data_IF_884086910461
#
_entry.id   IF_884086910461
#
_cell.length_a   1.000
_cell.length_b   1.000
_cell.length_c   1.000
_cell.angle_alpha   90.00
_cell.angle_beta   90.00
_cell.angle_gamma   90.00
#
_symmetry.space_group_name_H-M   'P 1'
#
loop_
_entity.id
_entity.type
_entity.pdbx_description
1 polymer ?
#
# COMPACT_ATOMS: atom_id res chain seq x y z
N UNK A 1 -47.89 -11.41 7.95
CA UNK A 1 -48.22 -10.34 8.31
C UNK A 1 -46.65 -9.60 8.06
N UNK A 2 -47.14 -8.55 7.28
CA UNK A 2 -45.40 -8.02 6.67
C UNK A 2 -44.78 -6.66 7.35
N UNK A 3 -44.02 -7.32 7.81
CA UNK A 3 -43.03 -6.20 8.42
C UNK A 3 -42.26 -4.95 7.54
N UNK A 4 -43.61 -3.72 7.80
CA UNK A 4 -43.11 -2.76 6.75
C UNK A 4 -42.01 -2.02 7.76
N UNK A 5 -40.91 -2.05 7.22
CA UNK A 5 -39.56 -1.29 7.55
C UNK A 5 -40.26 0.26 8.71
N UNK A 6 -39.74 0.67 9.40
CA UNK A 6 -40.26 1.71 10.14
C UNK A 6 -39.96 2.70 9.04
N UNK A 7 -41.04 3.50 8.59
CA UNK A 7 -41.22 5.10 8.49
C UNK A 7 -39.72 5.89 8.90
N UNK A 8 -38.72 6.27 7.72
CA UNK A 8 -37.95 6.69 8.16
C UNK A 8 -37.89 8.33 8.65
N UNK A 9 -37.66 8.55 9.62
CA UNK A 9 -38.03 9.85 10.30
C UNK A 9 -37.22 10.83 9.70
N UNK A 10 -38.62 12.20 9.14
CA UNK A 10 -38.13 13.08 7.84
C UNK A 10 -36.56 13.40 8.28
N UNK A 11 -36.16 13.87 9.45
CA UNK A 11 -35.00 14.36 10.01
C UNK A 11 -33.49 13.14 9.16
N UNK A 12 -33.75 11.92 9.36
CA UNK A 12 -32.50 10.85 8.88
C UNK A 12 -32.24 11.42 7.14
N UNK A 13 -33.35 11.53 6.90
CA UNK A 13 -33.55 11.58 4.81
C UNK A 13 -33.19 12.68 4.87
N UNK A 14 -33.56 13.45 5.57
CA UNK A 14 -32.47 14.83 5.52
C UNK A 14 -30.43 15.25 6.15
N UNK A 15 -30.51 14.16 6.92
CA UNK A 15 -29.00 14.03 6.95
C UNK A 15 -28.31 13.06 5.64
N UNK A 16 -29.23 12.08 5.32
CA UNK A 16 -28.52 11.77 4.13
C UNK A 16 -28.73 12.12 3.17
N UNK A 17 -29.36 13.26 2.69
CA UNK A 17 -29.42 13.93 1.90
C UNK A 17 -27.58 15.06 1.99
N UNK A 18 -28.14 15.61 3.24
CA UNK A 18 -26.97 16.64 3.58
C UNK A 18 -25.73 15.86 3.54
N UNK A 19 -25.58 14.91 3.93
CA UNK A 19 -24.33 13.90 4.44
C UNK A 19 -23.48 13.62 2.29
N UNK A 20 -24.74 12.91 1.57
CA UNK A 20 -24.52 12.81 0.22
C UNK A 20 -23.90 13.38 -0.68
N UNK A 21 -24.94 15.08 -0.25
CA UNK A 21 -24.31 15.83 -1.13
C UNK A 21 -23.10 16.80 -0.79
N UNK A 22 -22.73 16.43 0.45
CA UNK A 22 -21.25 17.18 1.09
C UNK A 22 -20.56 16.55 0.41
N UNK A 23 -20.21 15.02 0.73
CA UNK A 23 -18.94 13.93 0.46
C UNK A 23 -19.01 14.06 -1.82
N UNK A 24 -20.05 14.59 -2.05
CA UNK A 24 -20.41 15.50 -3.81
C UNK A 24 -19.35 16.25 -4.20
N UNK A 25 -20.32 17.37 -3.20
CA UNK A 25 -19.30 18.55 -3.14
C UNK A 25 -17.78 19.06 -2.89
N UNK A 26 -17.59 17.77 -1.50
CA UNK A 26 -15.97 17.63 -1.21
C UNK A 26 -15.63 17.36 -2.36
N UNK A 27 -15.76 16.25 -2.87
CA UNK A 27 -15.43 15.63 -4.28
C UNK A 27 -15.10 16.71 -5.60
N UNK A 28 -16.05 17.36 -5.77
CA UNK A 28 -15.64 17.97 -6.73
C UNK A 28 -15.20 19.22 -6.37
N UNK A 29 -15.18 20.09 -5.13
CA UNK A 29 -14.00 20.95 -4.94
C UNK A 29 -12.99 21.16 -5.29
N UNK A 30 -12.61 19.61 -4.32
CA UNK A 30 -10.97 19.42 -4.27
C UNK A 30 -10.50 18.44 -5.30
N UNK A 31 -11.04 18.01 -6.24
CA UNK A 31 -10.67 16.80 -7.19
C UNK A 31 -10.99 17.65 -7.95
N UNK A 32 -10.85 19.18 -8.79
CA UNK A 32 -11.02 19.34 -10.28
C UNK A 32 -10.23 18.84 -11.08
N UNK A 33 -11.17 18.70 -11.68
CA UNK A 33 -10.06 17.49 -13.09
C UNK A 33 -10.04 16.27 -13.42
N UNK A 34 -10.67 15.78 -11.96
CA UNK A 34 -10.81 13.68 -11.53
C UNK A 34 -9.41 13.32 -11.45
N UNK A 35 -8.33 13.60 -11.45
CA UNK A 35 -6.81 12.87 -11.22
C UNK A 35 -6.38 13.58 -10.64
N UNK A 36 -5.11 12.95 -9.72
CA UNK A 36 -3.98 13.07 -8.93
C UNK A 36 -3.18 14.23 -9.71
N UNK A 37 -2.74 15.60 -9.27
CA UNK A 37 -1.78 16.35 -9.64
C UNK A 37 -0.21 15.75 -9.68
N UNK A 38 -0.15 15.78 -10.75
CA UNK A 38 1.86 15.19 -10.72
C UNK A 38 2.67 16.52 -10.75
N UNK A 39 4.06 16.20 -10.20
CA UNK A 39 4.76 17.53 -9.31
C UNK A 39 6.13 16.87 -9.94
N UNK A 40 7.24 17.83 -11.08
CA UNK A 40 8.76 17.50 -10.92
C UNK A 40 9.28 18.12 -9.62
N UNK A 41 10.24 16.47 -9.30
CA UNK A 41 11.03 16.69 -8.25
C UNK A 41 10.41 17.17 -6.77
N UNK A 42 10.92 17.23 -5.87
CA UNK A 42 10.81 17.44 -4.33
C UNK A 42 10.31 18.88 -4.55
N UNK A 43 9.13 19.10 -3.68
CA UNK A 43 8.85 20.40 -3.45
C UNK A 43 9.40 21.29 -2.52
N UNK A 44 9.37 22.28 -1.93
CA UNK A 44 9.48 23.03 -0.93
C UNK A 44 8.75 22.85 0.21
N UNK A 45 9.08 22.79 1.85
CA UNK A 45 8.29 22.18 2.33
C UNK A 45 6.97 23.47 2.93
N UNK A 46 7.20 24.47 2.53
CA UNK A 46 5.98 25.67 2.41
C UNK A 46 5.19 25.37 1.55
N UNK A 47 5.47 25.06 0.23
CA UNK A 47 4.64 24.71 -0.81
C UNK A 47 3.77 23.11 -0.46
N UNK A 48 4.69 22.48 -0.41
CA UNK A 48 4.12 20.97 0.16
C UNK A 48 3.04 21.35 1.24
N UNK A 49 3.27 21.32 2.02
CA UNK A 49 2.35 22.31 3.69
C UNK A 49 1.17 22.76 3.06
N UNK A 50 1.26 23.97 2.08
CA UNK A 50 0.00 24.80 1.95
C UNK A 50 -1.33 24.53 0.71
N UNK A 51 -0.11 23.94 0.04
CA UNK A 51 -0.83 23.45 -1.38
C UNK A 51 -1.53 21.83 -1.24
N UNK A 52 -0.99 20.59 -0.45
CA UNK A 52 -1.59 19.59 -0.38
C UNK A 52 -1.94 19.35 1.12
N UNK A 53 -1.16 18.96 1.88
CA UNK A 53 -1.02 18.45 3.32
C UNK A 53 -2.28 19.58 4.22
N UNK A 54 -2.26 20.97 3.82
CA UNK A 54 -3.74 21.69 4.76
C UNK A 54 -4.63 22.16 3.61
N UNK A 55 -4.92 21.11 2.81
CA UNK A 55 -6.17 20.77 1.90
C UNK A 55 -6.61 19.58 1.73
N UNK A 56 -5.82 18.38 2.38
CA UNK A 56 -6.12 17.27 2.37
C UNK A 56 -5.85 16.75 0.85
N UNK A 57 -5.03 16.98 -0.16
CA UNK A 57 -5.01 16.99 -1.66
C UNK A 57 -4.10 15.84 -1.69
N UNK A 58 -4.35 14.51 -2.61
CA UNK A 58 -3.03 13.95 -2.94
C UNK A 58 -2.79 14.22 -4.12
N UNK A 59 -0.52 14.19 -3.74
CA UNK A 59 -0.46 14.48 -5.14
C UNK A 59 0.95 13.57 -5.34
N UNK A 60 0.97 13.17 -6.63
CA UNK A 60 2.85 12.94 -7.35
C UNK A 60 3.82 13.16 -7.59
N UNK A 61 5.18 13.16 -7.14
CA UNK A 61 6.40 14.02 -6.91
C UNK A 61 6.94 12.67 -8.19
N UNK A 62 7.26 13.17 -9.07
CA UNK A 62 7.96 12.82 -9.84
C UNK A 62 9.82 12.99 -9.47
N UNK A 63 10.63 11.96 -9.18
CA UNK A 63 12.02 12.65 -9.82
C UNK A 63 12.62 12.36 -7.93
N UNK A 64 11.47 13.08 -6.80
CA UNK A 64 12.15 13.54 -5.59
C UNK A 64 12.76 11.98 -5.03
N UNK A 65 13.09 10.89 -5.45
CA UNK A 65 13.96 10.11 -4.73
C UNK A 65 15.06 9.38 -6.10
N UNK A 66 15.27 10.10 -7.24
CA UNK A 66 15.78 9.71 -8.01
C UNK A 66 17.32 9.26 -7.77
N UNK A 67 18.03 10.49 -6.42
CA UNK A 67 19.21 10.22 -5.47
C UNK A 67 19.35 8.92 -5.01
N UNK A 68 18.12 8.34 -4.76
CA UNK A 68 18.32 6.48 -3.77
C UNK A 68 19.00 5.80 -4.77
N UNK A 69 19.99 4.96 -4.03
CA UNK A 69 20.73 4.01 -5.04
C UNK A 69 19.38 2.30 -5.47
N UNK A 70 18.95 2.24 -4.63
CA UNK A 70 17.57 0.96 -5.03
C UNK A 70 16.91 1.19 -6.26
N UNK A 71 16.93 2.64 -6.86
CA UNK A 71 16.67 2.86 -8.06
C UNK A 71 17.23 1.66 -9.19
N UNK A 72 18.46 2.11 -8.63
CA UNK A 72 19.57 1.10 -9.75
C UNK A 72 19.94 -0.07 -9.14
N UNK A 73 20.07 -0.62 -8.07
CA UNK A 73 20.69 -1.74 -7.41
C UNK A 73 19.75 -2.95 -7.44
N UNK A 74 18.44 -2.53 -6.62
CA UNK A 74 17.13 -3.76 -6.55
C UNK A 74 16.71 -4.38 -7.24
N UNK A 75 17.35 -5.76 -7.44
CA UNK A 75 16.93 -6.20 -8.32
C UNK A 75 16.86 -7.83 -7.66
N UNK A 76 16.37 -8.77 -8.21
CA UNK A 76 16.15 -10.35 -7.57
C UNK A 76 17.61 -10.49 -6.93
N UNK A 77 18.77 -10.52 -7.76
CA UNK A 77 19.41 -10.97 -7.39
C UNK A 77 20.45 -10.62 -6.10
N UNK A 78 20.31 -8.80 -6.02
CA UNK A 78 20.89 -8.31 -5.05
C UNK A 78 20.43 -8.09 -3.75
N UNK A 79 18.80 -8.41 -4.42
CA UNK A 79 17.91 -8.32 -2.92
C UNK A 79 18.28 -10.06 -2.08
N UNK A 80 18.58 -11.01 -2.88
CA UNK A 80 18.48 -12.30 -2.53
C UNK A 80 20.74 -12.11 -1.97
N UNK A 81 21.17 -11.44 -2.38
CA UNK A 81 22.62 -11.17 -1.53
C UNK A 81 22.85 -10.49 -0.56
N UNK A 82 21.84 -9.39 -0.56
CA UNK A 82 22.32 -8.63 0.99
C UNK A 82 21.07 -8.86 2.11
N UNK A 83 20.04 -8.98 1.46
CA UNK A 83 18.97 -9.42 2.35
C UNK A 83 18.16 -11.22 2.91
N UNK A 84 19.10 -11.82 1.88
CA UNK A 84 18.04 -13.21 1.28
C UNK A 84 18.28 -14.06 2.74
N UNK A 85 18.70 -14.34 3.94
CA UNK A 85 19.45 -15.13 4.79
C UNK A 85 18.38 -14.47 6.33
N UNK A 86 18.23 -13.27 6.11
CA UNK A 86 17.46 -12.27 7.35
C UNK A 86 15.90 -12.65 7.11
N UNK A 87 15.10 -13.13 8.57
CA UNK A 87 13.87 -13.91 8.35
C UNK A 87 13.22 -12.56 8.72
N UNK A 88 12.09 -12.53 7.46
CA UNK A 88 11.17 -11.83 7.54
C UNK A 88 9.54 -12.50 7.69
N UNK A 89 9.13 -11.14 8.55
CA UNK A 89 7.49 -11.44 8.22
C UNK A 89 6.77 -11.62 6.75
N UNK A 90 6.11 -12.42 6.50
CA UNK A 90 5.31 -12.89 5.19
C UNK A 90 4.09 -13.11 5.91
N UNK A 91 2.95 -12.57 5.01
CA UNK A 91 1.73 -12.32 4.93
C UNK A 91 0.83 -13.67 4.08
N UNK A 92 0.17 -14.33 4.41
CA UNK A 92 -0.09 -15.49 3.37
C UNK A 92 -1.53 -15.76 3.54
N UNK A 93 -2.35 -15.41 2.19
CA UNK A 93 -3.99 -15.43 1.93
C UNK A 93 -3.85 -16.94 0.66
N UNK A 94 -4.88 -17.23 0.84
CA UNK A 94 -5.74 -18.28 -0.11
C UNK A 94 -5.61 -17.65 -1.33
N UNK A 95 -5.95 -16.53 -1.71
CA UNK A 95 -6.61 -15.59 -2.85
C UNK A 95 -5.82 -14.59 -3.08
N UNK A 96 -4.85 -13.65 -1.88
CA UNK A 96 -4.59 -12.42 -2.55
C UNK A 96 -5.27 -11.05 -1.35
N UNK A 97 -6.37 -11.71 -0.96
CA UNK A 97 -7.09 -10.94 0.16
C UNK A 97 -6.70 -10.69 1.33
N UNK A 98 -5.95 -9.84 2.09
CA UNK A 98 -5.42 -9.30 3.23
C UNK A 98 -6.49 -8.69 3.74
N UNK A 99 -7.12 -8.15 4.88
CA UNK A 99 -7.42 -7.34 5.76
C UNK A 99 -9.03 -7.43 5.13
N UNK A 100 -9.37 -8.45 4.13
CA UNK A 100 -10.76 -7.95 3.56
C UNK A 100 -11.67 -9.08 4.14
N UNK A 101 -13.57 -8.86 4.06
CA UNK A 101 -14.26 -9.09 4.21
C UNK A 101 -14.54 -10.16 2.94
N UNK A 102 -14.24 -11.52 3.62
CA UNK A 102 -14.84 -12.95 2.74
C UNK A 102 -15.54 -13.63 3.08
N UNK A 103 -16.23 -14.60 2.36
CA UNK A 103 -16.96 -15.71 2.46
C UNK A 103 -16.35 -17.04 3.30
N UNK A 104 -16.86 -17.46 4.56
CA UNK A 104 -15.81 -18.54 4.75
C UNK A 104 -16.12 -19.71 4.60
N UNK A 105 -15.77 -21.10 4.73
CA UNK A 105 -16.14 -22.51 4.19
C UNK A 105 -17.61 -22.97 4.53
N UNK A 106 -17.84 -22.20 6.00
CA UNK A 106 -19.72 -22.05 6.27
C UNK A 106 -20.43 -21.17 5.69
N UNK A 107 -20.25 -20.04 5.10
CA UNK A 107 -21.09 -19.64 3.90
C UNK A 107 -21.40 -18.25 4.95
N UNK A 108 -20.41 -17.83 5.69
CA UNK A 108 -20.64 -16.71 6.33
C UNK A 108 -19.60 -15.76 5.97
N UNK A 109 -20.11 -14.21 6.02
CA UNK A 109 -19.37 -13.16 5.69
C UNK A 109 -18.51 -12.69 7.29
N UNK A 110 -17.27 -12.87 7.23
CA UNK A 110 -16.22 -12.40 8.40
C UNK A 110 -14.98 -11.71 7.25
N UNK A 111 -14.42 -10.73 8.38
CA UNK A 111 -13.22 -9.73 8.31
C UNK A 111 -11.91 -10.76 8.26
N UNK A 112 -11.34 -11.52 7.20
CA UNK A 112 -10.16 -11.95 7.84
C UNK A 112 -8.84 -11.42 7.66
N UNK A 113 -8.26 -11.68 8.35
CA UNK A 113 -6.69 -11.61 8.57
C UNK A 113 -5.60 -12.37 7.81
N UNK A 114 -4.79 -12.03 7.12
CA UNK A 114 -3.69 -12.95 6.74
C UNK A 114 -3.68 -13.73 7.59
N UNK A 115 -2.52 -15.07 7.55
CA UNK A 115 -1.88 -15.69 8.32
C UNK A 115 -0.58 -15.06 8.09
N UNK A 116 -0.03 -15.17 9.44
CA UNK A 116 1.48 -14.56 9.30
C UNK A 116 2.35 -15.14 9.52
N UNK A 117 4.07 -15.95 9.06
CA UNK A 117 5.18 -16.32 9.27
C UNK A 117 6.23 -16.01 9.41
N UNK A 118 7.25 -16.17 9.67
CA UNK A 118 8.41 -15.86 9.41
C UNK A 118 9.14 -17.09 8.49
N UNK A 119 10.05 -16.60 7.34
CA UNK A 119 10.79 -17.16 6.78
C UNK A 119 12.20 -16.76 6.45
N UNK A 120 13.16 -17.13 5.57
CA UNK A 120 14.18 -16.53 5.22
C UNK A 120 13.76 -15.76 3.87
N UNK A 121 14.16 -14.50 4.08
CA UNK A 121 13.71 -13.94 2.84
C UNK A 121 14.24 -14.37 1.51
N UNK A 122 15.21 -15.25 0.84
CA UNK A 122 15.33 -16.16 -0.28
C UNK A 122 14.19 -16.69 -0.35
N UNK A 123 13.57 -17.47 0.42
CA UNK A 123 12.45 -18.57 0.28
C UNK A 123 11.17 -17.95 -0.18
N UNK A 124 10.78 -16.31 0.21
CA UNK A 124 10.00 -15.77 -0.14
C UNK A 124 10.17 -15.08 -1.62
N UNK A 125 11.68 -14.66 -1.85
CA UNK A 125 11.93 -14.57 -3.26
C UNK A 125 11.52 -15.27 -4.28
N UNK A 126 12.47 -17.09 -3.95
CA UNK A 126 11.67 -17.90 -4.62
C UNK A 126 10.33 -18.13 -4.91
N UNK A 127 9.71 -18.05 -3.89
CA UNK A 127 7.79 -18.46 -3.99
C UNK A 127 7.07 -17.33 -4.80
N UNK A 128 8.05 -16.46 -4.97
CA UNK A 128 7.08 -14.93 -5.81
C UNK A 128 7.85 -14.98 -7.12
N UNK A 129 8.98 -15.30 -7.30
CA UNK A 129 9.70 -15.87 -8.71
C UNK A 129 8.96 -16.86 -9.81
N UNK A 130 8.14 -18.06 -8.95
CA UNK A 130 7.68 -18.76 -9.82
C UNK A 130 6.29 -18.76 -10.38
N UNK A 131 5.90 -19.42 -11.60
CA UNK A 131 5.28 -19.35 -12.46
C UNK A 131 3.56 -19.60 -11.44
N UNK A 132 3.10 -18.58 -11.56
CA UNK A 132 1.66 -18.67 -10.78
C UNK A 132 0.53 -19.53 -10.78
N UNK A 133 0.47 -20.46 -11.87
CA UNK A 133 0.18 -21.42 -12.49
C UNK A 133 0.41 -22.23 -12.21
N UNK A 134 0.27 -23.31 -11.66
CA UNK A 134 0.64 -24.79 -12.20
C UNK A 134 0.42 -25.46 -13.38
N UNK A 135 1.43 -27.16 -13.47
CA UNK A 135 1.19 -27.45 -14.65
C UNK A 135 -0.34 -27.71 -15.58
N UNK A 136 -1.25 -27.60 -14.23
CA UNK A 136 -2.89 -27.74 -14.58
C UNK A 136 -3.31 -26.99 -14.74
N UNK A 137 -3.22 -25.23 -14.75
CA UNK A 137 -3.60 -24.35 -14.67
C UNK A 137 -4.62 -23.12 -14.00
N UNK A 138 -3.93 -24.58 -12.44
CA UNK A 138 -4.58 -23.84 -11.39
C UNK A 138 -3.37 -22.56 -10.59
N UNK A 139 -4.24 -21.70 -10.33
CA UNK A 139 -3.70 -20.61 -9.19
C UNK A 139 -3.18 -21.39 -8.09
N UNK A 140 -1.53 -21.00 -8.00
CA UNK A 140 -0.74 -21.40 -6.55
C UNK A 140 -1.35 -20.75 -5.86
N UNK A 141 -1.24 -21.30 -4.12
CA UNK A 141 -1.82 -20.74 -3.18
C UNK A 141 -0.21 -21.79 -1.80
N UNK A 142 -0.32 -20.66 -0.96
CA UNK A 142 -1.08 -19.38 -0.60
C UNK A 142 -0.14 -17.91 -1.78
N UNK A 143 -0.91 -16.83 -1.63
CA UNK A 143 -0.26 -15.72 -2.45
C UNK A 143 0.36 -15.12 -0.89
N UNK A 144 1.52 -15.25 -1.38
CA UNK A 144 2.13 -14.24 -0.05
C UNK A 144 3.13 -13.07 -0.73
N UNK A 145 3.03 -12.02 0.71
CA UNK A 145 3.70 -10.83 0.42
C UNK A 145 4.25 -10.38 1.63
N UNK A 146 5.32 -9.33 1.53
CA UNK A 146 6.25 -8.80 3.01
C UNK A 146 4.96 -7.60 2.64
N UNK A 147 4.69 -7.21 3.67
CA UNK A 147 3.63 -5.74 4.06
C UNK A 147 3.74 -5.82 4.76
N UNK A 148 4.31 -6.34 6.24
CA UNK A 148 3.83 -5.99 7.74
C UNK A 148 4.54 -4.41 7.49
N UNK A 149 3.57 -4.03 8.13
CA UNK A 149 3.43 -2.19 8.87
C UNK A 149 4.14 -2.40 9.99
N UNK A 150 4.09 -0.86 10.51
CA UNK A 150 5.07 -0.69 11.32
C UNK A 150 6.77 -1.11 11.44
N UNK A 151 7.56 -0.26 10.25
CA UNK A 151 9.14 -0.12 10.59
C UNK A 151 9.61 -1.31 10.01
N UNK A 152 8.58 -1.88 8.95
CA UNK A 152 9.41 -3.43 8.96
C UNK A 152 11.08 -3.68 8.07
N UNK A 153 10.95 -2.07 7.21
CA UNK A 153 12.20 -1.70 6.64
C UNK A 153 13.60 -2.02 7.60
N UNK A 154 12.94 -1.00 8.82
CA UNK A 154 13.94 -1.17 9.92
C UNK A 154 14.10 -1.69 10.84
N UNK A 155 13.16 -2.70 10.78
CA UNK A 155 13.06 -3.68 11.72
C UNK A 155 13.79 -5.07 11.38
N UNK A 156 13.64 -5.09 10.07
CA UNK A 156 14.09 -6.54 9.11
C UNK A 156 15.05 -6.89 7.93
N UNK A 157 15.10 -4.96 7.30
CA UNK A 157 15.93 -4.90 6.44
C UNK A 157 17.13 -4.40 7.11
N UNK A 158 18.12 -4.32 7.61
CA UNK A 158 19.30 -3.03 7.83
C UNK A 158 20.17 -3.18 6.78
N UNK A 159 20.56 -4.05 6.15
CA UNK A 159 21.43 -4.03 4.69
C UNK A 159 20.79 -3.37 3.87
N UNK A 160 19.33 -3.15 3.58
CA UNK A 160 19.21 -2.49 3.30
C UNK A 160 18.67 -1.07 3.01
N UNK A 161 19.23 -0.35 3.98
CA UNK A 161 18.98 1.43 4.50
C UNK A 161 20.21 1.88 3.59
N UNK A 162 21.75 1.52 3.35
CA UNK A 162 22.19 2.48 2.56
C UNK A 162 21.31 2.83 1.11
N UNK A 163 20.66 2.55 0.71
CA UNK A 163 20.03 2.22 -0.71
C UNK A 163 18.75 3.03 -0.73
N UNK A 164 18.25 3.55 0.31
CA UNK A 164 16.76 4.40 0.96
C UNK A 164 17.37 5.74 1.52
N UNK A 165 16.47 6.72 1.37
CA UNK A 165 16.37 7.47 2.57
C UNK A 165 15.35 7.27 3.43
N UNK A 166 15.76 7.06 4.70
CA UNK A 166 14.64 6.58 5.73
C UNK A 166 13.33 7.87 6.30
N UNK A 167 13.75 8.84 5.31
CA UNK A 167 13.29 10.40 5.35
C UNK A 167 12.92 10.93 4.07
N UNK A 168 12.10 11.69 4.40
CA UNK A 168 12.05 12.79 2.95
C UNK A 168 12.23 14.03 3.35
N UNK A 169 13.46 14.73 3.52
CA UNK A 169 13.43 16.32 4.45
C UNK A 169 12.62 17.18 4.17
N UNK A 170 12.42 17.11 3.25
CA UNK A 170 11.22 18.69 2.71
C UNK A 170 9.94 18.01 3.31
N UNK A 171 9.55 17.01 3.88
CA UNK A 171 8.50 15.92 4.44
C UNK A 171 8.72 16.39 6.22
N UNK A 172 9.63 15.87 6.20
CA UNK A 172 9.96 16.17 7.69
C UNK A 172 9.90 17.52 8.43
N UNK A 173 10.61 18.38 7.77
CA UNK A 173 10.60 19.54 7.46
C UNK A 173 8.94 20.65 8.02
N UNK A 174 8.49 20.38 6.54
CA UNK A 174 6.77 20.79 6.68
C UNK A 174 6.37 19.88 8.16
N UNK A 175 6.25 19.05 8.13
CA UNK A 175 5.16 18.65 9.49
C UNK A 175 6.26 18.76 10.84
N UNK A 176 7.10 19.30 11.02
CA UNK A 176 8.04 19.66 11.71
C UNK A 176 8.26 18.16 12.72
N UNK A 177 8.36 17.23 12.51
CA UNK A 177 8.85 16.26 13.24
C UNK A 177 8.92 15.02 11.69
N UNK A 178 10.17 14.32 12.27
CA UNK A 178 10.41 13.28 11.93
C UNK A 178 9.40 12.32 11.98
N UNK A 179 8.98 10.97 11.04
CA UNK A 179 7.67 10.14 10.80
C UNK A 179 7.70 9.41 12.28
N UNK A 180 6.44 9.47 12.79
CA UNK A 180 6.53 8.98 13.89
C UNK A 180 6.82 7.97 14.29
N UNK A 181 7.72 7.36 15.20
CA UNK A 181 8.03 5.89 14.92
C UNK A 181 8.77 4.82 13.80
N UNK A 182 9.56 5.73 13.33
CA UNK A 182 10.28 4.97 12.38
C UNK A 182 9.48 4.21 11.17
N UNK A 183 8.01 4.29 11.09
CA UNK A 183 7.22 3.98 10.04
C UNK A 183 7.80 3.58 8.53
N UNK A 184 9.18 3.24 8.08
CA UNK A 184 9.36 3.30 7.00
C UNK A 184 9.54 1.71 6.49
N UNK A 185 8.26 0.98 5.71
CA UNK A 185 7.88 0.29 5.63
C UNK A 185 8.68 -0.51 4.33
N UNK A 186 9.15 -1.93 4.37
CA UNK A 186 9.28 -2.13 3.04
C UNK A 186 8.53 -3.47 2.59
N UNK A 187 8.06 -3.07 1.12
CA UNK A 187 6.36 -3.78 0.91
C UNK A 187 6.84 -3.91 -0.62
N UNK A 188 7.25 -5.77 -0.60
CA UNK A 188 6.85 -6.37 -1.46
C UNK A 188 6.16 -7.19 -1.90
N UNK A 189 4.93 -7.15 -3.14
CA UNK A 189 4.22 -7.58 -3.17
C UNK A 189 4.45 -8.86 -4.29
N UNK A 190 3.89 -10.12 -4.46
CA UNK A 190 3.94 -10.85 -6.06
C UNK A 190 2.37 -9.64 -6.29
N UNK A 191 2.44 -9.81 -7.46
CA UNK A 191 1.33 -9.05 -8.55
C UNK A 191 0.33 -9.69 -8.33
N UNK A 192 0.28 -10.83 -7.56
CA UNK A 192 -1.18 -11.55 -7.30
C UNK A 192 -1.90 -11.00 -6.24
N UNK A 193 -1.12 -10.32 -5.79
CA UNK A 193 -2.05 -9.78 -4.51
C UNK A 193 -2.92 -8.38 -5.01
N UNK A 194 -3.91 -8.24 -4.26
CA UNK A 194 -4.66 -7.10 -4.04
C UNK A 194 -4.24 -5.86 -4.59
N UNK A 195 -3.48 -5.39 -3.16
CA UNK A 195 -2.76 -4.28 -3.80
C UNK A 195 -1.95 -4.33 -4.47
N UNK A 196 -1.32 -5.19 -4.99
CA UNK A 196 -0.22 -4.78 -6.34
C UNK A 196 -1.45 -4.85 -8.08
N UNK A 197 -2.28 -4.95 -8.17
CA UNK A 197 -2.91 -4.95 -8.98
C UNK A 197 -3.78 -3.24 -8.98
N UNK A 198 -3.42 -2.98 -7.73
CA UNK A 198 -4.20 -1.58 -7.52
C UNK A 198 -2.51 -0.36 -7.94
N UNK A 199 -1.83 -1.21 -7.40
CA UNK A 199 -0.35 -0.09 -7.98
C UNK A 199 -0.40 -0.28 -9.30
N UNK A 200 -0.63 -1.42 -10.27
CA UNK A 200 -0.40 -1.15 -11.86
C UNK A 200 -1.60 -0.21 -11.88
N UNK A 201 -2.80 0.12 -11.37
CA UNK A 201 -3.40 1.05 -12.13
C UNK A 201 -3.05 2.18 -12.02
N UNK A 202 -1.67 2.49 -11.95
CA UNK A 202 -1.40 4.44 -11.57
C UNK A 202 0.06 4.44 -12.29
N UNK A 203 0.58 3.26 -13.13
CA UNK A 203 1.54 3.58 -13.42
C UNK A 203 2.47 3.79 -13.26
N UNK A 204 2.51 3.21 -11.89
CA UNK A 204 4.62 3.06 -11.21
C UNK A 204 4.92 2.08 -11.14
N UNK A 205 5.42 2.08 -12.63
CA UNK A 205 6.67 1.12 -12.63
C UNK A 205 7.33 0.73 -11.67
N UNK A 206 7.39 0.60 -11.04
CA UNK A 206 8.62 -0.02 -10.26
C UNK A 206 8.54 -1.42 -10.03
N UNK A 207 8.49 -1.93 -10.97
CA UNK A 207 8.80 -3.16 -10.91
C UNK A 207 10.44 -3.56 -10.52
N UNK A 208 10.59 -4.24 -9.73
CA UNK A 208 11.81 -4.87 -9.61
C UNK A 208 11.95 -6.08 -9.99
N UNK A 209 12.39 -5.90 -11.38
CA UNK A 209 12.95 -7.36 -12.45
C UNK A 209 14.14 -8.26 -11.74
#
# INVERSE_FOLDING_TARGET
MSETAPDVEPWRRRLREVMTSHSQLVRELLLEGGGIERKAGPPSPLTFMRNHVAKSLPVLYTGAVDHWPALRRWDHSYLRRQAGKLQVHVALTPDGFADAVVTNRKGERVFAKPCETSMAFENFLDAIAQPRVDETGRRRRPVLYVSHQNSSLVAEFEPLWPDVGLELPWATEAFGAAPQENQSSLLIYALSSYKARYLSAFECDVTIT
#
